data_IF_136318194200
#
_entry.id   IF_136318194200
#
_cell.length_a   1.000
_cell.length_b   1.000
_cell.length_c   1.000
_cell.angle_alpha   90.00
_cell.angle_beta   90.00
_cell.angle_gamma   90.00
#
_symmetry.space_group_name_H-M   'P 1'
#
loop_
_entity.id
_entity.type
_entity.pdbx_description
1 polymer ?
#
# COMPACT_ATOMS: atom_id res chain seq x y z
N UNK A 1 -16.49 -7.18 19.77
CA UNK A 1 -17.19 -7.95 18.66
C UNK A 1 -15.94 -7.84 17.56
N UNK A 2 -15.27 -6.86 17.24
CA UNK A 2 -14.22 -6.13 16.08
C UNK A 2 -12.42 -6.20 16.20
N UNK A 3 -12.92 -6.33 17.52
CA UNK A 3 -10.98 -7.24 17.93
C UNK A 3 -10.82 -8.35 17.37
N UNK A 4 -12.00 -9.29 17.31
CA UNK A 4 -11.70 -10.43 16.63
C UNK A 4 -12.00 -10.74 15.44
N UNK A 5 -11.94 -9.99 14.05
CA UNK A 5 -11.31 -10.02 12.84
C UNK A 5 -9.93 -9.59 12.13
N UNK A 6 -9.42 -8.65 13.20
CA UNK A 6 -7.73 -8.56 12.75
C UNK A 6 -7.04 -8.48 14.40
N UNK A 7 -7.16 -10.18 14.48
CA UNK A 7 -6.32 -10.75 15.91
C UNK A 7 -4.93 -9.95 16.07
N UNK A 8 -4.48 -9.91 17.51
CA UNK A 8 -2.99 -10.02 18.06
C UNK A 8 -2.35 -11.28 17.39
N UNK A 9 -3.27 -12.22 16.87
CA UNK A 9 -2.62 -13.20 15.98
C UNK A 9 -3.77 -13.53 15.26
N UNK A 10 -3.68 -14.13 13.45
CA UNK A 10 -4.63 -15.26 13.17
C UNK A 10 -4.86 -16.12 13.84
N UNK A 11 -6.20 -16.16 14.27
CA UNK A 11 -6.93 -17.11 15.13
C UNK A 11 -6.53 -18.25 13.94
N UNK A 12 -6.83 -19.12 14.88
CA UNK A 12 -7.51 -20.52 13.65
C UNK A 12 -9.27 -20.48 13.38
N UNK A 13 -9.43 -19.91 14.40
CA UNK A 13 -11.06 -19.28 14.55
C UNK A 13 -11.92 -18.59 13.54
N UNK A 14 -10.86 -18.00 13.27
CA UNK A 14 -11.16 -17.02 11.50
C UNK A 14 -11.18 -17.84 10.55
N UNK A 15 -10.20 -18.44 10.09
CA UNK A 15 -10.07 -19.29 8.86
C UNK A 15 -11.04 -20.34 9.13
N UNK A 16 -11.89 -20.80 9.92
CA UNK A 16 -13.05 -21.62 10.32
C UNK A 16 -14.03 -20.87 9.71
N UNK A 17 -14.45 -19.69 10.00
CA UNK A 17 -15.52 -18.52 9.33
C UNK A 17 -15.44 -18.44 7.73
N UNK A 18 -14.13 -18.26 7.38
CA UNK A 18 -14.23 -18.63 5.87
C UNK A 18 -14.08 -19.56 5.25
N UNK A 19 -13.50 -20.80 5.65
CA UNK A 19 -14.61 -22.36 5.63
C UNK A 19 -15.75 -22.28 5.91
N UNK A 20 -16.31 -22.34 6.81
CA UNK A 20 -17.60 -22.49 6.63
C UNK A 20 -18.57 -21.49 5.38
N UNK A 21 -18.27 -20.13 5.72
CA UNK A 21 -18.88 -19.33 4.45
C UNK A 21 -18.54 -19.61 3.02
N UNK A 22 -17.16 -19.82 2.64
CA UNK A 22 -17.43 -20.48 1.26
C UNK A 22 -17.70 -21.96 0.54
N UNK A 23 -17.20 -23.00 1.94
CA UNK A 23 -18.45 -24.33 1.36
C UNK A 23 -20.05 -23.97 1.46
N UNK A 24 -20.83 -22.75 2.00
CA UNK A 24 -22.03 -22.21 1.74
C UNK A 24 -22.23 -22.22 0.90
N UNK A 25 -21.16 -21.45 0.44
CA UNK A 25 -21.49 -20.55 -1.06
C UNK A 25 -21.07 -20.99 -2.24
N UNK A 26 -20.50 -21.93 -2.26
CA UNK A 26 -20.12 -23.58 -3.26
C UNK A 26 -21.26 -24.24 -3.35
N UNK A 27 -22.19 -24.55 -2.02
CA UNK A 27 -23.36 -25.58 -2.22
C UNK A 27 -24.43 -24.66 -2.84
N UNK A 28 -24.51 -23.62 -2.18
CA UNK A 28 -25.26 -22.59 -2.85
C UNK A 28 -25.37 -22.45 -4.39
N UNK A 29 -24.27 -22.24 -4.77
CA UNK A 29 -23.73 -21.97 -6.55
C UNK A 29 -24.53 -23.38 -7.24
N UNK A 30 -23.36 -24.54 -7.15
CA UNK A 30 -23.40 -26.09 -7.33
C UNK A 30 -24.68 -26.80 -7.29
N UNK A 31 -25.54 -26.61 -5.86
CA UNK A 31 -26.99 -26.74 -5.89
C UNK A 31 -26.27 -28.73 -5.45
N UNK A 32 -27.37 -29.93 -6.12
CA UNK A 32 -27.21 -31.00 -6.03
C UNK A 32 -26.07 -31.67 -6.76
N UNK A 33 -24.93 -30.81 -7.28
CA UNK A 33 -23.74 -31.54 -8.18
C UNK A 33 -23.03 -31.69 -6.75
N UNK A 34 -22.80 -31.17 -5.43
CA UNK A 34 -21.98 -31.46 -4.41
C UNK A 34 -22.77 -32.57 -3.55
N UNK A 35 -22.22 -33.56 -4.48
CA UNK A 35 -22.39 -35.00 -3.01
C UNK A 35 -21.77 -34.87 -2.19
N UNK A 36 -21.69 -35.84 -0.96
CA UNK A 36 -20.87 -35.73 0.30
C UNK A 36 -19.55 -35.86 -0.08
N UNK A 37 -18.97 -36.80 -1.18
CA UNK A 37 -18.02 -37.07 -1.29
C UNK A 37 -16.76 -35.48 -2.18
N UNK A 38 -17.65 -35.22 -2.94
CA UNK A 38 -17.17 -34.01 -3.55
C UNK A 38 -17.43 -32.78 -2.54
N UNK A 39 -18.44 -32.41 -1.20
CA UNK A 39 -18.08 -31.58 -0.42
C UNK A 39 -17.04 -32.01 0.59
N UNK A 40 -16.63 -33.10 1.01
CA UNK A 40 -15.39 -33.20 2.00
C UNK A 40 -14.51 -33.08 0.88
N UNK A 41 -14.49 -33.08 -0.04
CA UNK A 41 -13.19 -33.00 -1.10
C UNK A 41 -12.68 -31.30 -0.64
N UNK A 42 -13.70 -30.38 -1.25
CA UNK A 42 -13.92 -29.01 -1.01
C UNK A 42 -13.44 -28.63 0.51
N UNK A 43 -14.03 -29.16 1.44
CA UNK A 43 -14.00 -28.96 2.63
C UNK A 43 -11.92 -29.13 3.02
N UNK A 44 -11.59 -30.12 3.00
CA UNK A 44 -9.81 -30.65 2.68
C UNK A 44 -9.46 -29.79 1.83
N UNK A 45 -9.73 -29.38 0.82
CA UNK A 45 -9.37 -28.40 -0.19
C UNK A 45 -8.54 -27.01 0.83
N UNK A 46 -10.06 -26.77 1.30
CA UNK A 46 -10.14 -25.01 1.87
C UNK A 46 -9.57 -25.39 2.89
N UNK A 47 -9.22 -26.19 4.05
CA UNK A 47 -8.63 -26.32 4.76
C UNK A 47 -7.38 -26.80 4.99
N UNK A 48 -6.87 -27.20 3.72
CA UNK A 48 -5.06 -27.23 3.45
C UNK A 48 -4.60 -25.81 3.40
N UNK A 49 -5.54 -24.52 2.03
CA UNK A 49 -5.42 -23.77 1.62
C UNK A 49 -5.36 -22.93 2.89
N UNK A 50 -5.95 -22.89 3.91
CA UNK A 50 -6.16 -22.30 5.51
C UNK A 50 -4.61 -22.67 6.08
N UNK A 51 -4.26 -23.80 6.12
CA UNK A 51 -3.39 -24.08 6.93
C UNK A 51 -1.99 -23.45 6.48
N UNK A 52 -1.92 -23.53 4.89
CA UNK A 52 -0.68 -22.90 3.75
C UNK A 52 -0.55 -21.28 4.83
N UNK A 53 -1.80 -20.71 4.11
CA UNK A 53 -1.75 -19.55 4.44
C UNK A 53 -1.51 -19.00 5.92
N UNK A 54 -1.97 -19.89 6.90
CA UNK A 54 -1.46 -19.28 8.37
C UNK A 54 -0.26 -19.52 8.65
N UNK A 55 0.13 -20.77 7.85
CA UNK A 55 1.68 -21.06 7.95
C UNK A 55 2.59 -19.82 7.18
N UNK A 56 2.39 -19.42 6.55
CA UNK A 56 2.94 -17.77 5.87
C UNK A 56 2.69 -16.51 6.40
N UNK A 57 1.78 -16.83 7.29
CA UNK A 57 1.60 -15.53 7.99
C UNK A 57 1.99 -15.42 9.04
N UNK A 58 2.51 -16.87 10.10
CA UNK A 58 3.26 -16.76 10.98
C UNK A 58 4.64 -16.79 10.96
N UNK A 59 5.16 -16.96 9.88
CA UNK A 59 6.57 -16.39 9.20
C UNK A 59 6.40 -14.92 9.05
N UNK A 60 5.73 -14.82 7.98
CA UNK A 60 5.96 -12.63 8.07
C UNK A 60 5.70 -12.28 9.25
N UNK A 61 4.96 -12.58 10.70
CA UNK A 61 5.05 -12.05 11.81
C UNK A 61 6.13 -12.50 12.62
N UNK A 62 6.96 -13.18 12.67
CA UNK A 62 8.22 -13.92 12.85
C UNK A 62 9.25 -13.19 12.41
N UNK A 63 9.31 -12.99 11.02
CA UNK A 63 10.29 -11.99 10.45
C UNK A 63 10.09 -10.43 10.90
N UNK A 64 8.75 -9.96 11.02
CA UNK A 64 8.77 -8.61 11.09
C UNK A 64 9.17 -8.39 12.92
N UNK A 65 8.92 -9.30 13.37
CA UNK A 65 9.04 -8.72 14.79
C UNK A 65 10.84 -9.31 15.51
N UNK A 66 11.69 -9.97 14.47
CA UNK A 66 12.84 -9.94 14.52
C UNK A 66 13.81 -8.88 14.05
N UNK A 67 13.19 -8.05 13.11
CA UNK A 67 13.94 -6.71 12.88
C UNK A 67 14.09 -5.74 13.98
N UNK A 68 14.82 -5.21 13.60
CA UNK A 68 15.36 -3.93 14.53
C UNK A 68 13.97 -2.67 14.82
N UNK A 69 13.50 -2.76 16.04
CA UNK A 69 12.15 -1.64 15.96
C UNK A 69 10.90 -2.40 15.56
N UNK A 70 10.68 -3.92 15.49
CA UNK A 70 9.93 -4.55 14.96
C UNK A 70 8.92 -5.01 16.32
N UNK A 71 8.26 -5.72 15.55
CA UNK A 71 6.67 -5.80 16.62
C UNK A 71 5.63 -6.62 15.90
N UNK A 72 4.88 -7.32 16.98
CA UNK A 72 3.77 -8.05 16.25
C UNK A 72 2.31 -7.79 16.23
N UNK A 73 1.71 -8.07 16.01
CA UNK A 73 -0.19 -7.80 16.07
C UNK A 73 -0.03 -5.82 15.86
N UNK A 74 -1.09 -5.55 16.71
CA UNK A 74 -0.83 -4.07 17.09
C UNK A 74 -0.11 -3.30 18.07
N UNK A 75 0.62 -2.29 17.72
CA UNK A 75 1.29 -1.95 18.84
C UNK A 75 1.00 -0.50 18.92
N UNK A 76 0.76 0.50 20.21
CA UNK A 76 0.58 1.88 19.82
C UNK A 76 1.74 2.29 19.57
N UNK A 77 1.64 3.62 19.26
CA UNK A 77 2.46 4.44 18.64
C UNK A 77 1.99 5.79 18.86
N UNK A 78 2.87 6.96 19.20
CA UNK A 78 2.57 8.64 19.33
C UNK A 78 2.80 9.23 18.21
N UNK A 79 1.97 10.07 17.54
CA UNK A 79 2.61 11.29 16.62
C UNK A 79 3.88 11.93 17.14
N UNK A 80 4.85 11.71 16.63
CA UNK A 80 5.75 13.01 16.63
C UNK A 80 6.10 13.68 16.15
N UNK A 81 5.32 14.20 14.91
CA UNK A 81 5.57 15.33 14.16
C UNK A 81 4.29 15.24 13.37
N UNK A 82 3.81 16.50 12.83
CA UNK A 82 2.74 16.52 11.73
C UNK A 82 2.76 17.52 10.80
N UNK A 83 3.07 17.08 9.60
CA UNK A 83 3.99 18.07 8.73
C UNK A 83 2.87 18.31 7.47
N UNK A 84 2.51 19.66 7.13
CA UNK A 84 1.37 19.54 5.93
C UNK A 84 2.12 19.60 4.68
N UNK A 85 1.72 18.52 3.58
CA UNK A 85 2.50 18.68 2.08
C UNK A 85 1.91 19.66 0.99
N UNK A 86 0.29 19.81 1.43
CA UNK A 86 -0.08 20.40 0.49
C UNK A 86 -1.49 20.52 1.53
N UNK A 87 -2.54 21.05 0.84
CA UNK A 87 -3.80 21.59 1.44
C UNK A 87 -4.47 20.08 1.90
N UNK A 88 -4.80 19.21 0.87
CA UNK A 88 -5.00 17.83 1.19
C UNK A 88 -4.09 16.77 1.51
N UNK A 89 -3.12 17.21 1.69
CA UNK A 89 -2.11 15.51 1.66
C UNK A 89 -1.09 16.28 2.97
N UNK A 90 -0.56 15.27 4.28
CA UNK A 90 -0.18 15.34 5.35
C UNK A 90 0.66 14.45 5.83
N UNK A 91 1.84 14.72 5.88
CA UNK A 91 2.81 13.41 6.49
C UNK A 91 2.67 13.34 8.05
N UNK A 92 2.57 12.33 8.95
CA UNK A 92 2.73 11.97 10.29
C UNK A 92 4.14 11.20 10.09
N UNK A 93 4.44 11.52 11.54
CA UNK A 93 5.98 10.36 11.49
C UNK A 93 5.69 10.10 13.01
N UNK A 94 5.90 8.72 13.45
CA UNK A 94 5.04 7.97 14.66
C UNK A 94 6.35 7.37 15.58
N UNK A 95 6.61 7.49 16.47
CA UNK A 95 7.41 6.82 17.93
C UNK A 95 6.57 5.66 18.76
N UNK A 96 7.63 5.23 19.13
CA UNK A 96 7.04 4.14 19.83
C UNK A 96 6.80 4.77 21.08
N UNK A 97 5.58 4.13 21.89
CA UNK A 97 5.14 4.81 23.35
C UNK A 97 5.67 3.89 24.57
N UNK A 98 6.30 2.89 24.33
CA UNK A 98 6.46 1.46 25.28
C UNK A 98 8.55 2.02 25.60
N UNK A 99 9.19 3.11 25.08
CA UNK A 99 10.21 3.97 25.45
C UNK A 99 11.41 3.05 24.52
N UNK A 100 11.15 2.14 23.76
CA UNK A 100 11.89 2.16 22.52
C UNK A 100 12.07 3.29 21.48
N UNK A 101 13.77 3.66 21.81
CA UNK A 101 14.40 4.53 20.90
C UNK A 101 15.21 4.60 19.77
N UNK A 102 15.67 2.83 19.64
CA UNK A 102 16.15 2.28 18.18
C UNK A 102 15.51 2.50 16.90
N UNK A 103 16.45 2.44 16.22
CA UNK A 103 16.02 2.58 14.57
C UNK A 103 15.15 1.71 14.03
N UNK A 104 14.05 1.52 13.42
CA UNK A 104 13.33 0.92 12.97
C UNK A 104 14.02 0.24 11.38
N UNK A 105 14.17 -1.07 11.09
CA UNK A 105 14.59 -1.73 10.28
C UNK A 105 13.11 -2.51 9.24
N UNK A 106 12.95 -1.84 7.72
CA UNK A 106 11.92 -2.93 7.04
C UNK A 106 12.11 -2.30 6.04
N UNK A 107 11.68 -3.22 4.91
CA UNK A 107 12.12 -3.02 3.18
C UNK A 107 10.89 -1.72 3.01
N UNK A 108 11.94 -1.20 2.14
CA UNK A 108 11.82 0.02 1.19
C UNK A 108 10.60 -0.12 0.58
N UNK A 109 9.44 0.73 0.65
CA UNK A 109 8.13 0.75 -0.49
C UNK A 109 7.43 -0.46 0.54
N UNK A 110 7.14 -0.95 1.55
CA UNK A 110 6.17 -1.36 2.49
C UNK A 110 5.44 -0.38 3.20
N UNK A 111 4.07 -0.91 3.84
CA UNK A 111 3.17 0.20 4.14
C UNK A 111 3.17 -0.15 5.62
N UNK A 112 2.54 0.71 6.25
CA UNK A 112 1.93 0.38 7.54
C UNK A 112 0.59 0.46 7.80
N UNK A 113 -0.29 -0.25 8.41
CA UNK A 113 -1.46 -0.65 8.65
C UNK A 113 -1.63 0.38 9.57
N UNK A 114 -2.79 1.14 9.71
CA UNK A 114 -3.33 2.35 10.82
C UNK A 114 -4.79 1.51 11.00
N UNK A 115 -4.57 1.59 12.52
CA UNK A 115 -6.39 1.55 12.98
C UNK A 115 -6.49 2.41 13.86
N UNK A 116 -7.85 2.73 13.47
CA UNK A 116 -8.81 4.24 14.50
C UNK A 116 -9.86 3.37 14.97
N UNK A 117 -10.06 3.62 16.11
CA UNK A 117 -10.87 2.51 17.08
C UNK A 117 -12.24 3.46 16.30
N UNK A 118 -13.50 2.68 16.46
CA UNK A 118 -14.84 2.90 15.89
C UNK A 118 -15.52 3.92 16.34
N UNK A 119 -15.29 4.34 18.07
CA UNK A 119 -16.03 5.25 18.84
C UNK A 119 -15.05 7.09 18.21
N UNK A 120 -13.48 6.85 18.21
CA UNK A 120 -13.01 7.92 17.27
C UNK A 120 -13.46 8.27 16.44
N UNK A 121 -14.29 7.26 15.43
CA UNK A 121 -14.87 7.62 14.02
C UNK A 121 -16.53 7.87 14.18
N UNK A 122 -16.92 7.55 15.17
CA UNK A 122 -18.38 8.06 15.66
C UNK A 122 -19.15 6.81 14.78
N UNK A 123 -18.54 5.64 14.46
CA UNK A 123 -18.91 4.89 13.58
C UNK A 123 -19.52 3.32 14.39
N UNK A 124 -21.05 3.48 13.94
CA UNK A 124 -21.50 1.53 14.88
C UNK A 124 -20.92 0.31 13.95
N UNK A 125 -20.07 0.66 13.24
CA UNK A 125 -19.74 -0.44 12.88
C UNK A 125 -18.19 -0.46 12.86
N UNK A 126 -17.41 -0.99 13.29
CA UNK A 126 -15.80 -0.99 13.10
C UNK A 126 -15.51 -1.10 11.70
N UNK A 127 -14.38 0.05 11.50
CA UNK A 127 -13.90 0.05 10.35
C UNK A 127 -12.41 -0.36 10.36
N UNK A 128 -12.39 -1.13 8.93
CA UNK A 128 -11.00 -1.54 8.21
C UNK A 128 -9.81 -0.73 8.81
N UNK A 129 -8.85 -1.42 9.04
CA UNK A 129 -8.07 -0.34 8.81
C UNK A 129 -7.52 -0.18 7.24
N UNK A 130 -6.44 0.93 7.32
CA UNK A 130 -6.08 1.87 6.11
C UNK A 130 -4.36 1.38 5.93
N UNK A 131 -3.77 1.21 4.68
CA UNK A 131 -2.53 0.77 4.59
C UNK A 131 -2.56 2.31 3.86
N UNK A 132 -0.64 2.87 4.71
CA UNK A 132 0.11 3.89 3.77
C UNK A 132 1.57 3.69 3.59
N UNK A 133 2.28 4.16 2.59
CA UNK A 133 3.08 3.41 2.59
C UNK A 133 4.26 4.33 3.35
N UNK A 134 5.35 3.73 4.28
CA UNK A 134 6.01 4.61 4.87
C UNK A 134 6.88 4.64 3.98
N UNK A 135 7.20 6.82 4.04
CA UNK A 135 7.76 7.58 3.46
C UNK A 135 9.25 7.78 4.46
N UNK A 136 9.56 7.09 5.20
CA UNK A 136 11.03 7.31 5.87
C UNK A 136 11.74 6.40 5.89
N UNK A 137 13.00 6.46 5.84
CA UNK A 137 13.88 5.41 5.17
C UNK A 137 13.98 4.49 6.76
N UNK A 138 14.67 3.35 6.22
CA UNK A 138 14.77 1.88 6.90
C UNK A 138 15.86 2.37 7.59
N UNK A 139 16.22 2.46 8.91
CA UNK A 139 17.46 2.94 9.93
C UNK A 139 17.02 4.57 10.48
N UNK A 140 15.64 5.14 10.19
CA UNK A 140 15.61 6.33 11.15
C UNK A 140 15.07 5.34 12.40
N UNK A 141 14.85 6.69 13.41
CA UNK A 141 14.19 6.66 14.91
C UNK A 141 12.63 6.51 14.90
N UNK A 142 11.81 7.25 13.69
CA UNK A 142 10.78 6.81 13.64
C UNK A 142 10.24 6.53 11.87
N UNK A 143 8.86 6.21 12.10
CA UNK A 143 8.40 5.91 10.83
C UNK A 143 7.25 6.85 10.62
N UNK A 144 6.94 7.06 9.16
CA UNK A 144 6.98 7.99 8.67
C UNK A 144 6.09 7.71 7.62
N UNK A 145 4.28 7.95 7.47
CA UNK A 145 3.56 7.89 6.35
C UNK A 145 2.69 9.23 5.93
N UNK A 146 2.48 9.30 4.61
CA UNK A 146 2.03 10.53 3.86
C UNK A 146 0.40 10.59 3.01
N UNK A 147 -0.13 10.81 4.31
CA UNK A 147 -1.86 10.59 3.55
C UNK A 147 -2.63 11.61 3.05
N UNK A 148 -3.16 11.34 1.94
CA UNK A 148 -3.69 12.39 0.80
C UNK A 148 -5.66 12.10 1.76
N UNK A 149 -6.49 13.41 2.20
CA UNK A 149 -7.44 13.67 2.03
C UNK A 149 -8.38 12.86 0.83
N UNK A 150 -9.23 11.98 1.17
CA UNK A 150 -10.40 11.64 0.30
C UNK A 150 -11.91 11.84 0.47
N UNK A 151 -12.30 12.26 -0.17
CA UNK A 151 -13.61 12.83 -0.65
C UNK A 151 -14.25 11.95 -0.33
N UNK A 152 -15.43 11.83 1.26
CA UNK A 152 -15.83 10.75 1.48
C UNK A 152 -15.39 9.68 2.42
N UNK A 153 -14.07 9.98 2.25
CA UNK A 153 -13.17 8.93 3.03
C UNK A 153 -13.10 8.88 4.61
N UNK A 154 -13.59 7.74 5.30
CA UNK A 154 -13.74 7.84 6.56
C UNK A 154 -12.40 8.07 7.38
N UNK A 155 -11.11 7.42 7.30
CA UNK A 155 -10.17 7.36 8.18
C UNK A 155 -9.33 8.39 7.66
N UNK A 156 -9.09 8.69 6.59
CA UNK A 156 -8.06 9.75 5.79
C UNK A 156 -8.47 11.34 6.12
N UNK A 157 -10.40 11.81 6.24
CA UNK A 157 -11.18 12.45 7.06
C UNK A 157 -10.37 12.39 8.62
N UNK A 158 -10.68 11.67 8.94
CA UNK A 158 -10.66 12.21 10.23
C UNK A 158 -9.07 12.15 10.94
N UNK A 159 -7.84 11.11 10.36
CA UNK A 159 -6.63 11.70 10.38
C UNK A 159 -5.96 13.17 10.21
N UNK A 160 -6.73 13.54 9.09
CA UNK A 160 -6.50 15.48 8.88
C UNK A 160 -6.89 16.44 10.17
N UNK A 161 -8.14 16.30 10.06
CA UNK A 161 -9.42 16.45 10.81
C UNK A 161 -8.77 16.55 12.57
N UNK A 162 -8.21 15.43 12.86
CA UNK A 162 -7.90 15.06 15.02
C UNK A 162 -6.85 14.39 15.07
N UNK A 163 -5.85 14.12 14.11
CA UNK A 163 -4.89 13.07 14.66
C UNK A 163 -3.60 14.61 14.64
N UNK A 164 -3.51 14.91 15.77
CA UNK A 164 -2.44 15.79 15.97
C UNK A 164 -0.85 15.53 16.96
N UNK A 165 -0.31 15.93 17.14
CA UNK A 165 0.85 15.75 17.58
C UNK A 165 0.70 15.96 19.25
N UNK A 166 1.48 14.37 19.51
CA UNK A 166 1.04 13.73 20.61
C UNK A 166 -0.18 12.64 20.98
N UNK A 167 -1.56 12.58 20.01
CA UNK A 167 -2.03 11.52 19.96
C UNK A 167 -1.69 10.53 19.22
N UNK A 168 -1.87 9.38 20.08
CA UNK A 168 -1.82 8.12 20.29
C UNK A 168 -2.47 6.82 19.06
N UNK A 169 -1.93 6.09 18.49
CA UNK A 169 -2.35 5.75 17.16
C UNK A 169 -1.57 4.08 17.31
N UNK A 170 -3.02 3.16 16.83
CA UNK A 170 -2.40 1.72 16.50
C UNK A 170 -2.34 1.29 15.44
N UNK A 171 -0.45 1.13 15.23
CA UNK A 171 0.17 0.70 13.93
C UNK A 171 0.07 -1.10 13.88
N UNK A 172 0.09 -1.89 12.72
CA UNK A 172 0.59 -2.79 12.61
C UNK A 172 1.98 -2.86 11.80
N UNK A 173 3.13 -3.97 12.66
CA UNK A 173 4.61 -4.15 11.37
C UNK A 173 4.32 -3.30 9.98
N UNK A 174 5.33 -2.99 9.62
CA UNK A 174 5.28 -3.20 7.75
C UNK A 174 5.39 -4.28 7.37
N UNK A 175 4.77 -3.80 6.08
CA UNK A 175 3.96 -5.43 4.84
C UNK A 175 3.98 -4.86 3.63
N UNK A 176 4.01 -5.62 2.72
CA UNK A 176 4.16 -5.69 1.84
C UNK A 176 5.31 -6.08 0.27
N UNK A 177 4.80 -5.99 -1.21
CA UNK A 177 5.76 -6.73 -1.72
C UNK A 177 6.07 -5.72 -2.95
N UNK A 178 5.98 -4.51 -2.83
CA UNK A 178 6.01 -3.12 -3.44
C UNK A 178 7.59 -3.12 -3.61
N UNK A 179 8.90 -3.52 -3.82
CA UNK A 179 9.72 -3.02 -3.27
C UNK A 179 10.83 -2.87 -4.11
N UNK A 180 12.02 -2.71 -3.74
CA UNK A 180 13.51 -2.31 -4.68
C UNK A 180 13.38 -3.65 -5.15
N UNK A 181 13.88 -3.85 -6.26
CA UNK A 181 14.93 -4.99 -7.25
C UNK A 181 15.99 -4.88 -7.32
N UNK A 182 17.02 -6.04 -6.99
CA UNK A 182 18.43 -5.30 -7.53
C UNK A 182 18.96 -5.18 -9.07
N UNK A 183 19.53 -4.56 -9.69
CA UNK A 183 20.42 -5.40 -10.72
C UNK A 183 19.58 -4.33 -12.60
N UNK A 184 19.15 -3.48 -12.12
CA UNK A 184 18.79 -2.58 -13.35
C UNK A 184 18.67 -0.97 -12.71
N UNK A 185 19.02 -0.13 -13.34
CA UNK A 185 18.05 1.33 -13.13
C UNK A 185 16.79 0.94 -13.01
N UNK A 186 16.40 2.14 -12.37
CA UNK A 186 15.40 2.26 -12.28
C UNK A 186 14.24 3.79 -12.80
N UNK A 187 13.21 3.45 -13.39
CA UNK A 187 12.56 4.44 -13.91
C UNK A 187 11.15 4.58 -12.76
N UNK A 188 10.64 5.51 -11.91
CA UNK A 188 9.75 5.83 -10.88
C UNK A 188 8.86 6.58 -11.63
N UNK A 189 7.39 6.07 -11.92
CA UNK A 189 6.47 6.65 -12.66
C UNK A 189 5.80 6.54 -11.51
N UNK A 190 4.62 7.33 -10.82
CA UNK A 190 3.68 8.07 -10.64
C UNK A 190 2.71 9.03 -10.84
N UNK A 191 1.41 8.35 -10.43
CA UNK A 191 0.04 10.01 -10.67
C UNK A 191 -0.36 10.21 -8.73
N UNK A 192 -0.57 11.77 -8.39
CA UNK A 192 -0.88 11.85 -6.85
C UNK A 192 -0.08 11.61 -5.70
N UNK A 193 -1.39 11.19 -4.92
CA UNK A 193 -0.42 10.01 -3.98
C UNK A 193 0.31 9.02 -3.84
N UNK A 194 0.08 8.34 -4.84
CA UNK A 194 1.23 7.09 -5.67
C UNK A 194 2.48 7.47 -5.35
N UNK A 195 2.65 9.22 -5.41
CA UNK A 195 4.45 9.58 -5.09
C UNK A 195 4.95 9.00 -3.92
N UNK A 196 4.48 8.46 -3.04
CA UNK A 196 4.80 8.30 -1.49
C UNK A 196 5.46 6.59 -1.64
N UNK A 197 5.18 5.75 -2.80
CA UNK A 197 5.96 4.65 -2.91
C UNK A 197 7.63 5.12 -3.25
N UNK A 198 7.30 5.76 -4.29
CA UNK A 198 8.65 6.72 -5.08
C UNK A 198 9.25 7.22 -4.49
N UNK A 199 8.55 8.14 -3.48
CA UNK A 199 9.72 8.83 -2.48
C UNK A 199 10.48 7.91 -1.58
N UNK A 200 9.33 6.83 -0.84
CA UNK A 200 10.68 5.87 -0.11
C UNK A 200 11.93 5.32 -1.06
N UNK A 201 11.56 5.18 -2.59
CA UNK A 201 12.33 4.13 -3.05
C UNK A 201 13.79 5.58 -3.94
N UNK A 202 12.94 6.36 -3.85
CA UNK A 202 14.10 7.43 -3.97
C UNK A 202 15.62 8.00 -3.06
N UNK A 203 14.20 7.98 -1.84
CA UNK A 203 15.30 7.37 -0.49
C UNK A 203 16.64 6.26 -0.77
N UNK A 204 16.06 5.29 -1.03
CA UNK A 204 16.74 4.01 -0.78
C UNK A 204 17.91 3.98 -1.92
N UNK A 205 17.67 4.31 -3.13
CA UNK A 205 18.58 4.28 -4.41
C UNK A 205 19.33 5.34 -4.45
N UNK A 206 21.07 4.89 -4.66
CA UNK A 206 21.63 5.95 -5.18
C UNK A 206 21.37 6.53 -6.33
N UNK A 207 21.86 8.06 -6.70
CA UNK A 207 20.91 9.09 -7.98
C UNK A 207 21.45 8.36 -9.24
N UNK A 208 22.27 7.46 -9.26
CA UNK A 208 23.11 6.43 -10.51
C UNK A 208 22.54 5.69 -10.94
N UNK A 209 21.02 5.15 -9.71
CA UNK A 209 20.45 4.34 -10.08
C UNK A 209 19.18 4.49 -10.81
N UNK A 210 19.21 5.85 -10.48
CA UNK A 210 17.32 6.26 -10.94
C UNK A 210 18.06 6.49 -12.46
N UNK A 211 17.17 5.71 -13.36
CA UNK A 211 17.49 6.72 -14.84
C UNK A 211 16.37 7.82 -14.97
N UNK A 212 15.06 7.32 -14.34
CA UNK A 212 14.20 8.70 -14.78
C UNK A 212 13.23 9.17 -13.73
N UNK A 213 12.31 9.75 -13.17
CA UNK A 213 11.37 10.40 -11.97
C UNK A 213 10.12 11.02 -13.24
N UNK A 214 8.86 10.02 -12.57
CA UNK A 214 7.94 10.62 -13.57
C UNK A 214 7.04 10.90 -12.84
N UNK A 215 6.14 12.47 -13.09
CA UNK A 215 5.17 12.21 -12.59
C UNK A 215 3.92 13.12 -12.91
N UNK A 216 2.89 12.70 -12.39
CA UNK A 216 2.05 13.75 -12.95
C UNK A 216 0.64 13.96 -11.63
N UNK A 217 0.29 15.12 -11.88
CA UNK A 217 -0.54 15.53 -10.80
C UNK A 217 -1.97 16.53 -11.20
N UNK A 218 -3.02 17.09 -10.07
CA UNK A 218 -3.57 17.75 -10.66
C UNK A 218 -3.23 19.18 -10.80
N UNK A 219 -1.69 19.54 -9.89
CA UNK A 219 -1.37 20.71 -9.92
C UNK A 219 0.05 20.96 -10.07
N UNK A 220 0.02 22.08 -10.17
CA UNK A 220 2.13 22.11 -10.51
C UNK A 220 2.68 22.02 -8.97
N UNK A 221 1.79 22.54 -7.96
CA UNK A 221 2.16 22.11 -6.69
C UNK A 221 1.64 21.02 -5.90
N UNK A 222 2.67 19.45 -6.48
CA UNK A 222 2.26 18.51 -5.39
C UNK A 222 3.11 18.37 -4.25
N UNK A 223 3.01 17.50 -3.66
CA UNK A 223 3.52 17.06 -2.60
C UNK A 223 5.10 16.59 -2.57
N UNK A 224 6.43 17.00 -2.07
CA UNK A 224 7.70 16.75 -2.46
C UNK A 224 7.99 16.90 -3.59
N UNK A 225 7.54 18.08 -4.24
CA UNK A 225 8.05 18.68 -5.07
C UNK A 225 9.53 19.27 -4.84
N UNK A 226 9.69 20.39 -3.88
CA UNK A 226 10.82 20.56 -3.68
C UNK A 226 11.91 19.91 -3.05
N UNK A 227 11.48 18.60 -2.08
CA UNK A 227 12.43 17.33 -2.31
C UNK A 227 13.05 16.54 -3.55
N UNK A 228 11.81 16.76 -4.52
CA UNK A 228 12.34 16.28 -6.09
C UNK A 228 13.14 16.90 -6.45
N UNK A 229 12.83 18.72 -6.38
CA UNK A 229 13.67 19.64 -7.10
C UNK A 229 15.29 19.36 -6.93
N UNK A 230 15.17 19.10 -5.21
CA UNK A 230 16.74 19.15 -4.33
C UNK A 230 17.59 18.09 -4.83
N UNK A 231 16.53 16.92 -4.87
CA UNK A 231 17.97 15.68 -5.32
C UNK A 231 17.73 14.79 -6.30
N UNK A 232 16.82 15.38 -7.67
CA UNK A 232 17.13 14.97 -8.22
C UNK A 232 15.90 15.45 -9.56
N UNK A 233 16.59 16.84 -9.99
CA UNK A 233 16.18 17.51 -10.63
C UNK A 233 16.26 17.59 -12.13
N UNK A 234 17.25 16.75 -12.64
CA UNK A 234 17.89 16.53 -13.33
C UNK A 234 17.24 15.07 -14.54
N UNK A 235 16.60 14.55 -13.61
CA UNK A 235 15.66 13.50 -13.77
C UNK A 235 14.18 13.63 -13.41
N UNK A 236 13.49 14.79 -13.11
CA UNK A 236 12.29 14.92 -12.98
C UNK A 236 11.40 15.40 -14.31
N UNK A 237 10.60 14.52 -14.73
CA UNK A 237 9.21 14.68 -15.23
C UNK A 237 8.08 15.35 -14.89
N UNK A 238 7.54 16.46 -15.11
CA UNK A 238 6.06 16.51 -13.92
C UNK A 238 5.24 16.79 -15.27
N UNK A 239 3.45 16.33 -15.12
CA UNK A 239 2.80 16.78 -15.82
C UNK A 239 1.78 17.28 -14.99
N UNK A 240 1.21 18.41 -15.50
CA UNK A 240 0.01 18.51 -14.66
C UNK A 240 -1.46 18.28 -15.49
N UNK A 241 -2.06 17.69 -15.22
CA UNK A 241 -3.59 17.18 -16.04
C UNK A 241 -4.33 18.64 -15.96
N UNK A 242 -4.54 18.70 -17.21
CA UNK A 242 -5.59 19.82 -17.42
C UNK A 242 -6.89 19.24 -17.17
N UNK A 243 -7.75 19.02 -16.33
CA UNK A 243 -9.02 18.36 -16.80
C UNK A 243 -9.06 17.34 -16.08
N UNK A 244 -9.73 16.80 -17.13
CA UNK A 244 -9.45 14.74 -16.67
C UNK A 244 -8.30 14.29 -17.50
N UNK A 245 -7.61 14.69 -18.62
CA UNK A 245 -6.83 14.12 -19.26
C UNK A 245 -5.46 14.56 -19.15
N UNK A 246 -4.33 13.42 -19.03
CA UNK A 246 -3.10 13.58 -19.27
C UNK A 246 -3.24 12.90 -20.92
N UNK A 247 -2.02 13.36 -21.19
CA UNK A 247 -1.76 12.59 -22.75
C UNK A 247 -0.85 11.76 -21.98
N UNK A 248 -1.29 10.42 -22.21
CA UNK A 248 -0.03 9.28 -21.80
C UNK A 248 0.45 8.88 -22.52
N UNK A 249 0.63 9.14 -23.65
CA UNK A 249 1.85 9.03 -24.46
C UNK A 249 2.82 9.60 -24.04
N UNK A 250 2.47 10.99 -23.73
CA UNK A 250 3.86 12.17 -23.54
C UNK A 250 4.40 11.42 -21.99
N UNK A 251 3.09 11.20 -21.18
CA UNK A 251 3.96 10.53 -20.33
C UNK A 251 5.06 9.24 -20.11
N UNK A 252 4.23 8.31 -20.57
CA UNK A 252 5.77 7.31 -21.78
C UNK A 252 6.63 7.68 -22.22
N UNK A 253 6.46 8.51 -23.28
CA UNK A 253 7.81 9.19 -23.95
C UNK A 253 8.87 9.66 -23.08
N UNK A 254 8.07 10.53 -22.27
CA UNK A 254 9.38 10.90 -21.20
C UNK A 254 9.72 9.62 -19.89
N UNK A 255 8.79 8.59 -19.74
CA UNK A 255 9.43 7.34 -18.70
C UNK A 255 10.52 6.30 -19.70
N UNK A 256 10.36 6.59 -21.21
CA UNK A 256 10.99 5.55 -21.70
C UNK A 256 12.51 6.46 -22.67
N UNK A 257 12.66 7.70 -22.17
CA UNK A 257 13.70 7.91 -23.23
C UNK A 257 14.91 8.19 -22.62
N UNK A 258 15.12 7.15 -21.75
CA UNK A 258 16.63 6.63 -21.52
C UNK A 258 16.65 4.61 -21.73
N UNK A 259 16.04 4.22 -22.34
CA UNK A 259 15.54 2.92 -22.61
C UNK A 259 14.47 2.65 -22.06
N UNK A 260 13.99 1.36 -22.60
CA UNK A 260 13.40 0.23 -21.92
C UNK A 260 13.42 -0.52 -21.09
N UNK A 261 15.01 -1.05 -21.19
CA UNK A 261 15.92 -1.96 -20.35
C UNK A 261 15.44 -2.07 -18.81
N UNK A 262 15.06 -0.72 -18.30
CA UNK A 262 15.10 -0.37 -17.09
C UNK A 262 13.62 -1.23 -15.98
N UNK A 263 14.36 -1.78 -14.54
CA UNK A 263 12.95 -1.72 -13.92
C UNK A 263 11.66 0.00 -13.71
N UNK A 264 10.32 -0.22 -14.09
CA UNK A 264 9.35 0.34 -14.33
C UNK A 264 8.91 0.05 -13.07
N UNK A 265 8.69 1.08 -12.31
CA UNK A 265 7.66 1.11 -10.43
C UNK A 265 6.98 2.18 -11.28
N UNK A 266 5.33 1.58 -10.92
CA UNK A 266 4.21 2.55 -11.13
C UNK A 266 3.26 2.44 -10.15
N UNK A 267 2.76 3.80 -9.73
CA UNK A 267 2.10 3.92 -8.39
C UNK A 267 0.84 5.20 -9.23
N UNK A 268 -0.32 4.62 -9.03
CA UNK A 268 -1.31 5.66 -9.18
C UNK A 268 -2.70 5.40 -9.07
N UNK A 269 -3.87 6.26 -8.86
CA UNK A 269 -5.07 6.15 -9.28
C UNK A 269 -5.40 4.61 -10.42
N UNK A 270 -6.47 3.98 -10.13
CA UNK A 270 -6.65 3.05 -11.07
C UNK A 270 -7.26 3.34 -12.43
N UNK A 271 -7.51 4.03 -12.88
CA UNK A 271 -8.01 4.77 -14.22
C UNK A 271 -6.04 5.09 -14.88
N UNK A 272 -5.48 5.85 -14.38
CA UNK A 272 -3.71 5.93 -14.38
C UNK A 272 -2.93 4.87 -14.75
N UNK A 273 -3.32 3.57 -14.01
CA UNK A 273 -2.23 2.19 -13.80
C UNK A 273 -3.00 1.79 -14.82
N UNK A 274 -4.54 1.46 -15.14
CA UNK A 274 -5.06 0.80 -16.32
C UNK A 274 -4.68 1.08 -17.81
N UNK A 275 -4.33 2.86 -17.88
CA UNK A 275 -3.49 3.22 -19.24
C UNK A 275 -2.44 2.96 -19.31
N UNK A 276 -1.59 3.32 -18.24
CA UNK A 276 0.02 3.54 -18.18
C UNK A 276 1.15 2.45 -18.52
N UNK A 277 0.05 1.15 -17.61
CA UNK A 277 0.98 -0.22 -17.35
C UNK A 277 0.85 -1.06 -19.06
N UNK A 278 -0.47 -0.85 -19.63
CA UNK A 278 -0.31 -1.94 -20.75
C UNK A 278 0.32 -0.63 -22.02
N UNK A 279 0.60 0.67 -22.08
CA UNK A 279 1.44 1.82 -22.60
C UNK A 279 2.49 1.40 -22.52
N UNK A 280 3.53 1.18 -21.53
CA UNK A 280 4.97 0.77 -21.32
C UNK A 280 5.16 -0.81 -21.73
N UNK A 281 4.02 -1.72 -21.82
CA UNK A 281 4.15 -2.73 -22.39
C UNK A 281 4.29 -2.75 -23.28
N UNK A 282 3.63 -1.96 -24.52
CA UNK A 282 3.66 -1.67 -25.59
C UNK A 282 4.79 -1.11 -26.00
N UNK A 283 5.34 -0.46 -25.38
CA UNK A 283 7.08 0.10 -26.11
C UNK A 283 8.30 -1.12 -25.73
N UNK A 284 7.58 -1.91 -25.30
CA UNK A 284 8.64 -3.15 -25.12
C UNK A 284 9.03 -3.29 -23.49
N UNK A 285 8.85 -2.46 -22.68
CA UNK A 285 9.51 -2.87 -21.13
C UNK A 285 8.80 -4.02 -20.47
N UNK A 286 9.91 -4.65 -20.17
CA UNK A 286 9.45 -5.98 -19.70
C UNK A 286 9.61 -5.82 -18.36
N UNK A 287 10.09 -5.59 -17.65
CA UNK A 287 9.98 -5.14 -15.86
C UNK A 287 9.29 -4.02 -15.48
N UNK A 288 7.87 -4.24 -15.15
CA UNK A 288 6.77 -3.39 -14.88
C UNK A 288 6.34 -3.44 -13.82
N UNK A 289 7.16 -3.25 -12.76
CA UNK A 289 6.52 -3.18 -10.80
C UNK A 289 5.63 -2.42 -11.08
N UNK A 290 4.44 -2.77 -10.50
CA UNK A 290 3.28 -1.86 -9.67
C UNK A 290 2.44 -2.05 -8.55
N UNK A 291 1.65 -0.90 -8.14
CA UNK A 291 1.11 -1.24 -7.13
C UNK A 291 -0.41 -0.30 -6.96
N UNK A 292 -1.67 -0.76 -6.44
CA UNK A 292 -3.08 -0.09 -6.63
C UNK A 292 -3.02 0.06 -5.85
N UNK A 293 -3.69 1.32 -4.84
CA UNK A 293 -3.71 1.97 -4.26
C UNK A 293 -6.05 1.71 -3.89
N UNK A 294 -6.21 1.06 -3.22
CA UNK A 294 -7.20 0.30 -2.72
C UNK A 294 -7.84 -1.10 -3.24
N UNK A 295 -9.12 -1.23 -3.20
CA UNK A 295 -9.65 -2.57 -3.46
C UNK A 295 -9.09 -2.85 -5.27
N UNK A 296 -8.86 -3.63 -5.76
CA UNK A 296 -8.35 -3.74 -6.94
C UNK A 296 -9.93 -4.84 -7.69
N UNK A 297 -10.68 -4.19 -7.19
CA UNK A 297 -11.97 -4.69 -7.77
C UNK A 297 -12.32 -4.17 -9.28
N UNK A 298 -11.91 -3.15 -9.84
CA UNK A 298 -12.54 -2.90 -11.49
C UNK A 298 -11.35 -3.74 -12.22
N UNK A 299 -11.97 -4.71 -12.13
CA UNK A 299 -11.66 -5.83 -13.37
C UNK A 299 -11.82 -7.37 -13.35
N UNK A 300 -12.58 -7.37 -12.15
CA UNK A 300 -13.84 -9.01 -12.17
C UNK A 300 -14.64 -8.43 -12.86
N UNK A 301 -15.24 -7.94 -13.65
CA UNK A 301 -16.69 -8.25 -13.78
C UNK A 301 -17.07 -9.51 -14.18
N UNK A 302 -17.85 -10.28 -13.06
CA UNK A 302 -18.43 -11.87 -12.71
C UNK A 302 -19.23 -12.11 -14.38
N UNK A 303 -18.59 -12.62 -15.32
CA UNK A 303 -19.60 -13.21 -16.48
C UNK A 303 -20.61 -13.76 -16.46
N UNK A 304 -21.54 -13.89 -15.65
CA UNK A 304 -22.43 -14.82 -14.84
C UNK A 304 -23.38 -12.87 -14.33
N UNK A 305 -23.68 -12.50 -15.26
CA UNK A 305 -25.24 -11.96 -15.03
C UNK A 305 -25.41 -11.75 -16.15
N UNK A 306 -26.21 -12.32 -17.04
CA UNK A 306 -27.20 -12.13 -18.23
C UNK A 306 -28.38 -12.69 -17.60
#
# INVERSE_FOLDING_TARGET
MYDSIYPKKSRPQHYGIVHDNLLASIGDLFGDAITPEVGAGWSQAVKYLAMILMNREEELYAEAEQRAGGWRGWKEFVVSERLSRTKDVVSWSFKRTDGYSGKFDFTTGQFLSIKVDAEKLKSETPIAPRHYTITSKPGEDNLQCTVKRIEGGVVSNWMHDNLMEGDAVMLAPPFGMFTPKPGKKVVLISAGIGITPMIAMIKHFSKEEIAKIVHVDRSAEYPFKSFLEDCCKDKVSSFVRNGNSVVIDDVVAAAVENGTEHTFYVCGPPGFMAEMIPALKHKGCKHVEHEVFGPQLAGLRCPMRS
#
